data_IF_585203019969
#
_entry.id   IF_585203019969
#
_cell.length_a   1.000
_cell.length_b   1.000
_cell.length_c   1.000
_cell.angle_alpha   90.00
_cell.angle_beta   90.00
_cell.angle_gamma   90.00
#
_symmetry.space_group_name_H-M   'P 1'
#
loop_
_entity.id
_entity.type
_entity.pdbx_description
1 polymer ?
#
# COMPACT_ATOMS: atom_id res chain seq x y z
N UNK A 1 45.49 -13.31 9.41
CA UNK A 1 45.68 -12.98 7.85
C UNK A 1 44.25 -12.56 7.65
N UNK A 2 42.85 -14.03 7.84
CA UNK A 2 41.89 -13.92 7.36
C UNK A 2 41.06 -12.79 7.82
N UNK A 3 41.10 -12.47 9.06
CA UNK A 3 40.45 -11.45 9.95
C UNK A 3 40.19 -10.20 9.33
N UNK A 4 41.87 -10.18 8.83
CA UNK A 4 42.22 -8.36 8.32
C UNK A 4 41.56 -8.14 6.73
N UNK A 5 41.62 -9.82 5.40
CA UNK A 5 40.66 -9.70 4.63
C UNK A 5 39.34 -9.60 4.44
N UNK A 6 38.85 -9.91 5.67
CA UNK A 6 37.31 -10.05 5.86
C UNK A 6 37.20 -8.49 6.64
N UNK A 7 37.59 -7.60 7.20
CA UNK A 7 37.38 -6.69 7.63
C UNK A 7 37.83 -5.53 6.40
N UNK A 8 39.00 -5.93 5.85
CA UNK A 8 39.01 -5.35 4.05
C UNK A 8 37.72 -4.95 3.17
N UNK A 9 37.71 -6.32 3.50
CA UNK A 9 36.14 -6.69 2.70
C UNK A 9 34.83 -5.72 3.28
N UNK A 10 34.62 -5.96 4.16
CA UNK A 10 33.44 -5.31 4.92
C UNK A 10 33.28 -3.85 4.71
N UNK A 11 34.54 -3.25 5.04
CA UNK A 11 34.48 -1.76 4.34
C UNK A 11 34.23 -1.47 3.05
N UNK A 12 34.96 -2.37 2.59
CA UNK A 12 34.75 -2.40 0.39
C UNK A 12 33.31 -2.31 0.61
N UNK A 13 32.62 -2.91 0.70
CA UNK A 13 31.27 -3.32 0.48
C UNK A 13 30.19 -1.79 1.31
N UNK A 14 30.28 -1.49 2.19
CA UNK A 14 29.87 -0.34 2.95
C UNK A 14 30.16 1.09 2.30
N UNK A 15 31.61 1.06 1.80
CA UNK A 15 31.45 2.06 0.67
C UNK A 15 30.91 1.86 -0.41
N UNK A 16 30.54 0.36 -1.20
CA UNK A 16 30.10 0.63 -2.47
C UNK A 16 28.23 0.61 -2.15
N UNK A 17 27.90 0.71 -0.81
CA UNK A 17 26.59 0.78 -0.11
C UNK A 17 26.60 2.69 -0.27
N UNK A 18 27.46 3.22 0.52
CA UNK A 18 27.46 4.82 0.55
C UNK A 18 27.37 5.11 -0.98
N UNK A 19 28.07 4.87 -2.12
CA UNK A 19 27.83 5.10 -3.24
C UNK A 19 26.58 4.79 -3.76
N UNK A 20 26.10 3.73 -3.43
CA UNK A 20 24.41 3.64 -4.17
C UNK A 20 23.46 4.62 -3.73
N UNK A 21 23.71 4.73 -2.40
CA UNK A 21 23.15 6.26 -1.64
C UNK A 21 23.09 6.93 -2.19
N UNK A 22 24.35 7.30 -2.89
CA UNK A 22 24.11 9.32 -3.26
C UNK A 22 23.71 8.84 -5.11
N UNK A 23 23.76 7.67 -5.43
CA UNK A 23 22.77 7.33 -6.36
C UNK A 23 21.79 7.46 -6.30
N UNK A 24 21.00 7.31 -5.77
CA UNK A 24 19.46 7.79 -5.31
C UNK A 24 19.08 8.93 -4.78
N UNK A 25 20.36 9.65 -3.91
CA UNK A 25 20.41 11.08 -3.96
C UNK A 25 20.01 11.89 -5.28
N UNK A 26 20.34 11.05 -6.54
CA UNK A 26 20.63 12.15 -7.73
C UNK A 26 19.53 10.96 -8.49
N UNK A 27 18.65 10.37 -8.13
CA UNK A 27 17.69 9.74 -9.21
C UNK A 27 17.78 8.83 -10.22
N UNK A 28 19.30 8.20 -9.96
CA UNK A 28 19.70 6.86 -10.48
C UNK A 28 19.18 5.63 -9.98
N UNK A 29 18.41 5.79 -9.88
CA UNK A 29 17.43 4.41 -9.38
C UNK A 29 18.11 2.78 -9.98
N UNK A 30 18.18 2.77 -11.61
CA UNK A 30 18.69 1.69 -12.05
C UNK A 30 19.96 1.64 -11.84
N UNK A 31 21.27 2.59 -11.55
CA UNK A 31 22.34 2.28 -11.63
C UNK A 31 22.22 2.24 -10.07
N UNK A 32 21.87 2.34 -8.68
CA UNK A 32 21.98 2.34 -7.68
C UNK A 32 21.15 0.38 -7.58
N UNK A 33 20.35 0.22 -8.47
CA UNK A 33 20.07 -1.31 -8.28
C UNK A 33 20.97 -2.21 -8.33
N UNK A 34 21.49 -1.74 -9.57
CA UNK A 34 22.71 -2.56 -10.01
C UNK A 34 23.57 -2.93 -8.91
N UNK A 35 24.19 -2.34 -8.53
CA UNK A 35 24.95 -2.17 -6.86
C UNK A 35 24.89 -2.73 -5.84
N UNK A 36 23.51 -2.18 -5.67
CA UNK A 36 22.68 -3.45 -4.65
C UNK A 36 22.47 -4.70 -4.78
N UNK A 37 22.58 -5.08 -6.24
CA UNK A 37 22.52 -6.39 -6.47
C UNK A 37 23.58 -7.10 -6.67
N UNK A 38 24.61 -6.45 -6.83
CA UNK A 38 26.22 -6.91 -6.82
C UNK A 38 26.71 -6.72 -5.19
N UNK A 39 26.36 -6.28 -4.21
CA UNK A 39 25.91 -6.31 -3.22
C UNK A 39 25.69 -7.22 -2.44
N UNK A 40 24.31 -8.34 -2.60
CA UNK A 40 23.28 -8.96 -2.31
C UNK A 40 24.08 -10.30 -2.78
N UNK A 41 24.61 -10.46 -3.91
CA UNK A 41 25.47 -11.59 -4.76
C UNK A 41 26.82 -11.57 -4.06
N UNK A 42 27.51 -10.65 -3.30
CA UNK A 42 28.76 -11.07 -2.81
C UNK A 42 28.78 -11.09 -1.18
N UNK A 43 27.59 -10.91 -1.00
CA UNK A 43 27.33 -10.18 0.87
C UNK A 43 26.09 -11.21 0.70
N UNK A 44 25.50 -12.58 0.78
CA UNK A 44 23.93 -12.91 0.64
C UNK A 44 23.15 -12.58 2.18
N UNK A 45 23.44 -12.26 3.07
CA UNK A 45 22.94 -12.16 4.30
C UNK A 45 22.85 -10.26 4.75
N UNK A 46 23.26 -9.46 3.75
CA UNK A 46 23.68 -8.24 4.00
C UNK A 46 22.08 -8.05 4.07
N UNK A 47 21.34 -6.99 5.20
CA UNK A 47 20.16 -6.76 4.77
C UNK A 47 19.86 -5.77 3.87
N UNK A 48 20.75 -4.39 4.48
CA UNK A 48 20.92 -3.77 3.48
C UNK A 48 20.92 -3.39 2.03
N UNK A 49 21.17 -4.28 1.95
CA UNK A 49 21.78 -4.48 -0.01
C UNK A 49 20.28 -5.17 -0.56
N UNK A 50 19.65 -6.86 0.30
CA UNK A 50 18.48 -6.53 -0.08
C UNK A 50 17.35 -5.68 0.33
N UNK A 51 17.20 -5.03 1.83
CA UNK A 51 16.33 -3.98 2.03
C UNK A 51 16.37 -3.34 0.60
N UNK A 52 17.44 -2.33 -0.11
CA UNK A 52 17.26 -1.51 -0.88
C UNK A 52 16.81 -2.06 -2.15
N UNK A 53 17.53 -3.13 -2.65
CA UNK A 53 16.59 -4.08 -3.80
C UNK A 53 15.13 -4.07 -3.71
N UNK A 54 15.27 -4.52 -2.42
CA UNK A 54 13.25 -4.61 -2.48
C UNK A 54 12.38 -3.79 -2.94
N UNK A 55 12.67 -2.66 -2.57
CA UNK A 55 12.22 -1.21 -2.25
C UNK A 55 12.08 -0.82 -3.81
N UNK A 56 13.62 -0.86 -4.36
CA UNK A 56 13.87 0.13 -6.08
C UNK A 56 12.68 -1.19 -6.84
N UNK A 57 13.14 -2.53 -6.57
CA UNK A 57 12.06 -3.13 -7.71
C UNK A 57 10.81 -3.12 -7.27
N UNK A 58 9.90 -2.99 -6.32
CA UNK A 58 8.48 -2.99 -5.95
C UNK A 58 8.85 -1.30 -6.49
N UNK A 59 9.60 -0.18 -6.47
CA UNK A 59 9.46 1.07 -6.93
C UNK A 59 8.93 1.33 -8.93
N UNK A 60 9.31 -0.24 -9.49
CA UNK A 60 9.36 -0.52 -10.57
C UNK A 60 8.14 -1.62 -10.87
N UNK A 61 7.35 -1.97 -10.19
CA UNK A 61 6.46 -2.92 -10.05
C UNK A 61 6.83 -4.25 -9.95
N UNK A 62 8.14 -4.73 -10.04
CA UNK A 62 8.81 -5.66 -9.82
C UNK A 62 8.51 -6.72 -8.17
N UNK A 63 7.30 -6.94 -8.08
CA UNK A 63 6.98 -6.92 -6.84
C UNK A 63 7.13 -8.86 -6.90
N UNK A 64 7.52 -9.53 -7.81
CA UNK A 64 8.32 -10.78 -7.64
C UNK A 64 9.19 -11.23 -7.26
N UNK A 65 9.98 -10.44 -7.84
CA UNK A 65 11.84 -9.84 -7.49
C UNK A 65 11.96 -9.40 -6.12
N UNK A 66 11.43 -8.67 -6.19
CA UNK A 66 11.02 -7.57 -4.59
C UNK A 66 10.49 -8.58 -3.44
N UNK A 67 9.43 -9.15 -3.58
CA UNK A 67 9.30 -10.37 -2.58
C UNK A 67 10.54 -11.43 -2.94
N UNK A 68 11.13 -11.99 -3.41
CA UNK A 68 12.61 -12.71 -3.10
C UNK A 68 13.68 -11.83 -1.98
N UNK A 69 13.39 -10.21 -1.80
CA UNK A 69 14.77 -9.76 -1.49
C UNK A 69 13.61 -9.78 -0.22
N UNK A 70 12.40 -8.93 0.02
CA UNK A 70 11.71 -8.85 1.03
C UNK A 70 12.05 -9.87 2.09
N UNK A 71 11.62 -11.20 1.97
CA UNK A 71 11.66 -12.29 2.50
C UNK A 71 13.01 -12.14 3.03
N UNK A 72 14.22 -12.16 2.28
CA UNK A 72 15.65 -12.72 2.95
C UNK A 72 16.06 -11.39 4.29
N UNK A 73 15.06 -10.48 3.99
CA UNK A 73 15.12 -8.99 4.91
C UNK A 73 14.31 -9.26 6.07
N UNK A 74 12.87 -9.86 6.01
CA UNK A 74 12.35 -10.73 7.16
C UNK A 74 12.95 -11.54 7.73
N UNK A 75 13.71 -12.74 7.05
CA UNK A 75 14.26 -13.51 7.88
C UNK A 75 15.42 -12.79 9.27
N UNK A 76 15.66 -11.66 9.03
CA UNK A 76 16.36 -11.26 10.21
C UNK A 76 15.62 -9.75 10.57
N UNK A 77 14.39 -9.50 9.96
CA UNK A 77 14.12 -8.24 10.59
C UNK A 77 12.52 -8.75 10.44
N UNK A 78 11.89 -9.73 11.41
CA UNK A 78 10.77 -10.16 11.26
C UNK A 78 9.68 -8.80 11.35
N UNK A 79 8.61 -8.82 10.39
CA UNK A 79 7.21 -8.42 10.98
C UNK A 79 8.32 -6.73 9.79
N UNK A 80 9.25 -6.53 9.60
CA UNK A 80 9.50 -5.37 8.66
C UNK A 80 8.82 -4.89 7.92
N UNK A 81 7.62 -3.62 8.08
CA UNK A 81 6.67 -3.30 7.72
C UNK A 81 6.84 -2.80 6.13
N UNK A 82 7.72 -2.34 5.92
CA UNK A 82 7.56 -2.27 4.20
C UNK A 82 8.04 -3.36 3.70
N UNK A 83 8.43 -4.07 3.66
CA UNK A 83 8.76 -5.56 3.46
C UNK A 83 7.27 -6.10 3.36
N UNK A 84 6.87 -6.67 4.46
CA UNK A 84 5.20 -7.00 4.47
C UNK A 84 4.23 -6.23 3.36
N UNK A 85 4.51 -4.39 3.34
CA UNK A 85 4.00 -4.20 2.15
C UNK A 85 4.21 -5.01 0.84
N UNK A 86 5.75 -4.55 0.43
CA UNK A 86 5.65 -5.21 -0.75
C UNK A 86 5.29 -7.28 -0.98
N UNK A 87 5.47 -7.58 0.12
CA UNK A 87 4.80 -9.05 0.13
C UNK A 87 3.46 -9.26 -0.22
N UNK A 88 2.55 -8.09 0.55
CA UNK A 88 0.99 -7.84 0.33
C UNK A 88 1.11 -7.62 -1.28
N UNK A 89 1.54 -6.55 -1.44
CA UNK A 89 1.89 -6.03 -3.19
C UNK A 89 1.89 -7.48 -4.37
N UNK A 90 3.08 -8.61 -3.88
CA UNK A 90 3.03 -9.33 -4.36
C UNK A 90 1.83 -10.59 -4.00
N UNK A 91 1.54 -11.39 -2.96
CA UNK A 91 0.28 -12.10 -3.02
C UNK A 91 -0.86 -11.38 -3.89
N UNK A 92 -1.22 -9.83 -3.91
CA UNK A 92 -2.64 -9.71 -4.81
C UNK A 92 -2.23 -9.68 -6.43
N UNK A 93 -1.20 -9.94 -6.64
CA UNK A 93 -0.40 -10.09 -7.84
C UNK A 93 -0.44 -11.74 -8.58
N UNK A 94 -0.39 -12.60 -7.34
CA UNK A 94 -0.77 -13.96 -7.38
C UNK A 94 -2.25 -14.52 -7.22
N UNK A 95 -3.03 -13.53 -6.92
CA UNK A 95 -4.33 -13.38 -6.92
C UNK A 95 -5.18 -13.79 -5.39
N UNK A 96 -3.98 -14.20 -4.63
CA UNK A 96 -4.14 -14.54 -2.75
C UNK A 96 -4.12 -13.67 -2.10
N UNK A 97 -5.38 -13.17 -1.94
CA UNK A 97 -6.00 -12.05 -1.04
C UNK A 97 -5.80 -12.74 0.77
N UNK A 98 -5.97 -13.22 0.52
CA UNK A 98 -5.98 -13.83 1.95
C UNK A 98 -3.82 -13.51 2.87
N UNK A 99 -3.56 -14.26 1.94
CA UNK A 99 -1.63 -13.75 2.36
C UNK A 99 -1.90 -12.07 2.56
N UNK A 100 -2.36 -11.77 1.38
CA UNK A 100 -2.41 -10.14 1.34
C UNK A 100 -2.57 -9.82 1.93
N UNK A 101 -3.85 -10.16 2.77
CA UNK A 101 -4.55 -9.24 3.67
C UNK A 101 -3.55 -9.42 4.92
N UNK A 102 -2.74 -10.39 5.45
CA UNK A 102 -2.57 -11.00 6.70
C UNK A 102 -1.32 -9.80 6.53
N UNK A 103 -0.30 -9.87 5.04
CA UNK A 103 0.74 -8.97 4.88
C UNK A 103 0.62 -7.74 4.96
N UNK A 104 -0.60 -6.70 4.19
CA UNK A 104 -0.83 -5.63 4.58
C UNK A 104 -1.27 -5.24 5.74
N UNK A 105 -2.43 -6.00 6.16
CA UNK A 105 -2.14 -5.71 8.21
C UNK A 105 -1.23 -6.35 9.38
N UNK A 106 -0.21 -6.42 8.72
CA UNK A 106 1.10 -6.68 9.50
C UNK A 106 1.77 -5.52 9.15
N UNK A 107 1.84 -5.04 7.70
CA UNK A 107 2.52 -3.44 7.22
C UNK A 107 1.36 -2.56 8.20
N UNK A 108 0.46 -2.77 8.18
CA UNK A 108 -0.03 -0.93 8.65
C UNK A 108 0.17 -1.25 10.12
N UNK A 109 -0.17 -1.99 11.03
CA UNK A 109 0.09 -2.25 12.55
C UNK A 109 1.14 -1.34 12.47
N UNK A 110 2.34 -1.68 11.81
CA UNK A 110 3.64 -1.41 12.33
C UNK A 110 4.31 -0.35 11.50
N UNK A 111 3.22 0.33 11.22
CA UNK A 111 3.88 1.94 10.23
C UNK A 111 4.51 1.85 9.49
N UNK A 112 4.08 0.75 7.96
CA UNK A 112 4.30 1.04 6.73
C UNK A 112 4.74 2.69 6.18
N UNK A 113 5.53 3.07 5.97
CA UNK A 113 5.75 4.33 5.32
C UNK A 113 4.45 4.75 3.35
N UNK A 114 4.17 3.55 3.30
CA UNK A 114 3.52 3.35 1.77
C UNK A 114 1.88 3.31 1.76
N UNK A 115 1.24 4.57 1.63
CA UNK A 115 -0.26 4.58 1.84
C UNK A 115 -1.24 4.06 1.24
N UNK A 116 -0.70 3.43 0.21
CA UNK A 116 -1.07 1.97 -0.52
C UNK A 116 -1.67 0.76 -0.18
N UNK A 117 -0.95 0.97 1.03
CA UNK A 117 -0.85 -0.47 2.04
C UNK A 117 -2.75 0.01 2.77
N UNK A 118 -2.80 1.33 3.61
CA UNK A 118 -4.83 1.26 3.72
C UNK A 118 -5.50 1.18 2.96
N UNK A 119 -5.25 1.68 1.99
CA UNK A 119 -5.96 1.61 0.69
C UNK A 119 -6.41 -0.08 0.26
N UNK A 120 -4.90 -0.91 0.31
CA UNK A 120 -4.81 -1.95 0.20
C UNK A 120 -6.04 -2.92 0.96
N UNK A 121 -5.84 -2.46 2.35
CA UNK A 121 -6.66 -3.10 3.69
C UNK A 121 -8.18 -3.04 3.51
N UNK A 122 -8.19 -1.31 2.87
CA UNK A 122 -9.98 -1.28 2.91
C UNK A 122 -10.77 -2.06 1.85
N UNK A 123 -9.98 -1.97 0.67
CA UNK A 123 -9.86 -3.10 -0.32
C UNK A 123 -10.60 -4.21 -0.05
N UNK A 124 -9.68 -4.88 0.80
CA UNK A 124 -9.81 -6.27 0.36
C UNK A 124 -10.29 -6.02 1.99
N UNK A 125 -11.29 -5.71 3.00
CA UNK A 125 -12.22 -5.60 3.95
C UNK A 125 -13.54 -5.82 3.23
N UNK A 126 -13.36 -4.64 2.66
CA UNK A 126 -14.76 -4.47 1.34
C UNK A 126 -15.29 -5.53 1.07
N UNK A 127 -14.29 -5.64 0.08
CA UNK A 127 -14.27 -7.32 -0.72
C UNK A 127 -14.94 -8.30 0.00
N UNK A 128 -14.30 -8.38 1.44
CA UNK A 128 -15.35 -9.63 2.17
C UNK A 128 -16.15 -9.17 2.55
N UNK A 129 -16.32 -7.89 2.72
CA UNK A 129 -17.98 -7.67 3.21
C UNK A 129 -17.27 -7.04 4.97
N UNK A 130 -16.40 -6.92 5.12
CA UNK A 130 -16.17 -6.56 6.66
C UNK A 130 -16.16 -5.17 6.58
N UNK A 131 -17.34 -4.47 6.12
CA UNK A 131 -17.14 -2.82 6.02
C UNK A 131 -16.75 -1.80 7.13
N UNK A 132 -17.59 -2.23 8.35
CA UNK A 132 -17.04 -1.94 9.91
C UNK A 132 -15.83 -1.87 10.01
N UNK A 133 -14.80 -2.81 9.68
CA UNK A 133 -13.39 -2.98 9.45
C UNK A 133 -12.92 -1.51 8.59
N UNK A 134 -13.29 -1.76 7.01
CA UNK A 134 -12.83 -1.15 6.48
C UNK A 134 -13.11 0.54 6.34
N UNK A 135 -13.79 0.82 7.10
CA UNK A 135 -14.73 2.00 7.43
C UNK A 135 -13.53 2.41 8.32
N UNK A 136 -12.95 2.07 9.60
CA UNK A 136 -12.36 2.58 11.19
C UNK A 136 -10.93 2.91 10.24
N UNK A 137 -10.50 2.06 9.12
CA UNK A 137 -9.03 2.34 8.19
C UNK A 137 -9.35 3.63 7.73
N UNK A 138 -10.64 3.76 6.73
CA UNK A 138 -10.46 4.88 5.80
C UNK A 138 -10.71 6.13 6.74
N UNK A 139 -11.63 5.78 7.94
CA UNK A 139 -11.73 7.22 8.65
C UNK A 139 -10.40 8.00 8.91
N UNK A 140 -9.22 7.17 9.23
CA UNK A 140 -8.39 7.86 9.38
C UNK A 140 -7.06 8.43 8.40
N UNK A 141 -8.00 8.17 7.20
CA UNK A 141 -7.35 8.42 6.01
C UNK A 141 -8.03 10.21 5.85
N UNK A 142 -9.21 10.17 6.24
CA UNK A 142 -9.91 11.66 6.27
C UNK A 142 -9.07 12.75 6.72
N UNK A 143 -7.99 12.21 7.58
CA UNK A 143 -7.26 13.34 8.43
C UNK A 143 -6.07 13.28 7.78
N UNK A 144 -5.47 12.70 6.43
CA UNK A 144 -4.18 12.94 5.81
C UNK A 144 -4.71 13.33 4.28
N UNK A 145 -6.06 13.58 4.36
CA UNK A 145 -6.30 14.03 2.74
C UNK A 145 -6.36 13.13 1.70
N UNK A 146 -5.59 12.01 1.82
CA UNK A 146 -5.30 11.00 0.96
C UNK A 146 -6.22 9.50 1.01
N UNK A 147 -7.61 10.21 -0.08
CA UNK A 147 -8.81 9.22 0.06
C UNK A 147 -9.07 8.69 -1.42
N UNK A 148 -8.76 7.50 -1.66
CA UNK A 148 -9.44 6.77 -3.03
C UNK A 148 -11.01 7.09 -3.13
N UNK A 149 -11.25 6.72 -4.59
CA UNK A 149 -12.89 6.62 -4.98
C UNK A 149 -13.53 5.26 -4.00
N UNK A 150 -12.61 4.12 -3.68
CA UNK A 150 -13.19 3.48 -2.98
C UNK A 150 -13.32 3.48 -1.74
N UNK A 151 -12.08 4.16 -0.91
CA UNK A 151 -11.98 4.52 0.47
C UNK A 151 -13.70 5.35 0.68
N UNK A 152 -13.65 6.37 -0.74
CA UNK A 152 -14.84 7.73 -0.49
C UNK A 152 -15.90 6.69 -0.28
N UNK A 153 -16.21 5.69 -0.88
CA UNK A 153 -17.23 4.88 -0.98
C UNK A 153 -17.81 4.18 0.14
N UNK A 154 -16.66 3.52 0.55
CA UNK A 154 -17.02 3.37 1.69
C UNK A 154 -17.18 4.14 2.92
N UNK A 155 -16.78 5.17 3.31
CA UNK A 155 -17.43 6.06 4.05
C UNK A 155 -18.46 6.43 3.62
N UNK A 156 -18.68 6.75 2.12
CA UNK A 156 -20.15 6.80 2.01
C UNK A 156 -21.53 5.79 2.63
N UNK A 157 -20.90 4.81 2.47
CA UNK A 157 -21.52 3.83 2.85
C UNK A 157 -22.09 3.83 4.07
N UNK A 158 -21.05 3.78 5.11
CA UNK A 158 -20.89 4.40 6.70
C UNK A 158 -22.29 4.97 6.75
N UNK A 159 -21.84 6.08 6.05
CA UNK A 159 -23.13 7.12 6.55
C UNK A 159 -24.08 6.88 6.07
N UNK A 160 -24.61 6.47 5.15
CA UNK A 160 -25.88 6.07 4.73
C UNK A 160 -26.47 5.56 5.74
N UNK A 161 -25.67 4.23 6.41
CA UNK A 161 -26.55 3.51 7.26
C UNK A 161 -26.64 4.02 8.62
N UNK A 162 -25.62 5.18 8.80
CA UNK A 162 -25.47 6.21 9.94
C UNK A 162 -26.66 7.04 9.85
N UNK A 163 -27.88 7.16 8.79
CA UNK A 163 -29.11 7.93 8.54
C UNK A 163 -28.52 9.54 8.20
N UNK A 164 -27.51 9.53 7.64
CA UNK A 164 -26.84 10.67 7.28
C UNK A 164 -26.90 10.70 5.44
N UNK A 165 -27.87 10.59 4.49
CA UNK A 165 -28.01 10.77 3.71
C UNK A 165 -27.20 11.70 2.54
N UNK A 166 -27.30 12.94 3.04
CA UNK A 166 -26.61 14.45 2.50
C UNK A 166 -24.76 14.22 2.70
N UNK A 167 -24.66 13.42 3.49
CA UNK A 167 -22.88 13.33 3.68
C UNK A 167 -22.40 12.52 3.15
N UNK A 168 -23.19 11.36 2.75
CA UNK A 168 -22.83 9.91 2.28
C UNK A 168 -23.03 10.48 0.58
N UNK A 169 -23.99 11.49 0.33
CA UNK A 169 -24.08 11.62 -0.94
C UNK A 169 -22.91 12.81 -1.64
N UNK A 170 -22.16 13.54 -0.51
CA UNK A 170 -20.90 14.42 -0.85
C UNK A 170 -19.90 13.21 -1.50
N UNK A 171 -19.65 12.47 0.09
CA UNK A 171 -18.73 11.38 -0.42
C UNK A 171 -18.69 10.54 -1.86
N UNK A 172 -19.91 10.24 -2.07
CA UNK A 172 -19.68 9.19 -3.43
C UNK A 172 -19.75 10.38 -4.44
N UNK A 173 -19.97 11.72 -4.39
CA UNK A 173 -19.88 13.09 -5.58
C UNK A 173 -18.73 12.84 -5.74
N UNK A 174 -17.44 13.50 -4.40
CA UNK A 174 -16.32 13.11 -4.55
C UNK A 174 -15.60 11.73 -5.62
N UNK A 175 -15.64 10.87 -4.88
CA UNK A 175 -15.21 9.73 -5.80
C UNK A 175 -15.68 9.33 -6.79
N UNK A 176 -17.02 9.96 -7.25
CA UNK A 176 -17.14 9.70 -8.81
C UNK A 176 -16.18 10.70 -9.79
N UNK A 177 -15.86 11.76 -9.08
CA UNK A 177 -14.89 12.86 -9.93
C UNK A 177 -13.14 12.00 -9.23
N UNK A 178 -12.93 10.73 -9.27
CA UNK A 178 -11.92 10.17 -9.53
C UNK A 178 -11.50 9.56 -10.85
N UNK A 179 -10.47 10.20 -11.43
CA UNK A 179 -10.36 9.47 -12.89
C UNK A 179 -9.60 7.99 -12.73
N UNK A 180 -8.99 7.52 -11.48
CA UNK A 180 -8.55 5.96 -11.83
C UNK A 180 -9.66 5.32 -11.54
N UNK A 181 -10.59 5.74 -10.82
CA UNK A 181 -12.08 4.91 -10.24
C UNK A 181 -12.44 3.68 -11.24
N UNK A 182 -12.09 2.73 -11.24
CA UNK A 182 -12.70 1.52 -12.10
C UNK A 182 -13.99 1.44 -12.52
N UNK A 183 -14.25 1.05 -13.58
CA UNK A 183 -15.79 1.09 -14.20
C UNK A 183 -16.53 0.40 -13.67
N UNK A 184 -16.40 -0.54 -12.32
CA UNK A 184 -17.08 -1.25 -11.98
C UNK A 184 -17.82 -0.67 -10.75
N UNK A 185 -16.85 0.43 -10.16
CA UNK A 185 -16.98 1.24 -8.87
C UNK A 185 -17.77 2.40 -9.30
N UNK A 186 -17.51 2.81 -10.45
CA UNK A 186 -18.29 4.16 -10.92
C UNK A 186 -19.78 3.69 -11.31
N UNK A 187 -20.08 1.97 -11.88
CA UNK A 187 -21.14 1.93 -11.95
C UNK A 187 -22.20 1.55 -10.32
N UNK A 188 -21.16 0.97 -9.75
CA UNK A 188 -22.02 1.38 -8.13
C UNK A 188 -22.20 2.36 -7.46
N UNK A 189 -20.97 3.36 -7.67
CA UNK A 189 -21.25 4.90 -7.21
C UNK A 189 -22.40 5.98 -7.81
N UNK A 190 -22.80 5.55 -9.10
CA UNK A 190 -24.01 5.79 -9.95
C UNK A 190 -25.24 5.51 -9.22
N UNK A 191 -25.54 4.42 -9.00
CA UNK A 191 -26.79 3.59 -8.55
C UNK A 191 -27.02 3.93 -7.06
N UNK A 192 -26.01 3.95 -6.40
CA UNK A 192 -26.23 4.92 -5.09
C UNK A 192 -26.02 6.09 -4.61
N UNK A 193 -25.77 6.90 -5.65
CA UNK A 193 -26.06 8.35 -5.65
C UNK A 193 -27.69 8.48 -6.36
N UNK A 194 -27.86 8.01 -6.95
CA UNK A 194 -29.53 7.68 -7.48
C UNK A 194 -30.45 7.39 -6.56
N UNK A 195 -29.96 6.51 -5.82
CA UNK A 195 -30.51 5.93 -4.79
C UNK A 195 -30.97 6.93 -3.36
N UNK A 196 -29.96 7.22 -2.86
CA UNK A 196 -29.44 8.72 -1.92
C UNK A 196 -29.89 9.79 -2.41
N UNK A 197 -30.41 10.42 -3.87
CA UNK A 197 -30.57 11.83 -4.29
C UNK A 197 -32.30 11.33 -3.88
N UNK A 198 -32.63 9.92 -4.39
CA UNK A 198 -34.48 9.54 -4.13
C UNK A 198 -34.89 10.20 -3.28
N UNK A 199 -33.81 9.13 -2.21
CA UNK A 199 -34.56 9.48 -0.60
C UNK A 199 -34.75 10.16 -0.22
N UNK A 200 -33.37 11.40 -0.34
CA UNK A 200 -33.71 12.70 0.16
C UNK A 200 -34.84 13.58 -0.38
N UNK A 201 -34.78 13.20 -1.38
CA UNK A 201 -36.03 13.77 -2.14
C UNK A 201 -37.68 13.37 -1.44
N UNK A 202 -37.55 12.49 -1.31
CA UNK A 202 -38.89 11.50 -0.50
C UNK A 202 -38.66 12.14 0.92
N UNK A 203 -37.66 12.32 1.64
CA UNK A 203 -37.97 12.94 3.12
C UNK A 203 -37.79 14.32 3.18
N UNK A 204 -37.77 15.24 2.02
CA UNK A 204 -38.02 16.65 1.66
C UNK A 204 -39.56 16.91 1.51
N UNK A 205 -39.84 15.48 0.79
CA UNK A 205 -41.27 16.32 0.48
C UNK A 205 -42.90 15.49 1.20
N UNK A 206 -41.86 14.96 2.33
CA UNK A 206 -42.87 14.25 3.65
C UNK A 206 -43.13 15.82 4.81
N UNK A 207 -41.93 16.46 4.58
CA UNK A 207 -41.85 17.71 5.60
C UNK A 207 -41.98 18.85 5.30
N UNK A 208 -42.84 19.13 3.73
CA UNK A 208 -43.51 20.73 3.45
C UNK A 208 -45.15 20.08 3.21
#
# INVERSE_FOLDING_TARGET
MRRLLDASRAVYWTLVLNRAESMLEKDRDADALRVYLRVAAAVPNLVRAHYACACLLAREERFAEAAEHAMRVCAQLPNEPNMCAILGHHAIREGDGERAFDHYTTAYLNGADDPSVAHSLITLLSMDGRTEEALIIAQRLIESGDLSALDRTVIATAYARDDQPETALRHLQAAMQDEDALPELREYITGAIETLVSRINAERSTLN
#
